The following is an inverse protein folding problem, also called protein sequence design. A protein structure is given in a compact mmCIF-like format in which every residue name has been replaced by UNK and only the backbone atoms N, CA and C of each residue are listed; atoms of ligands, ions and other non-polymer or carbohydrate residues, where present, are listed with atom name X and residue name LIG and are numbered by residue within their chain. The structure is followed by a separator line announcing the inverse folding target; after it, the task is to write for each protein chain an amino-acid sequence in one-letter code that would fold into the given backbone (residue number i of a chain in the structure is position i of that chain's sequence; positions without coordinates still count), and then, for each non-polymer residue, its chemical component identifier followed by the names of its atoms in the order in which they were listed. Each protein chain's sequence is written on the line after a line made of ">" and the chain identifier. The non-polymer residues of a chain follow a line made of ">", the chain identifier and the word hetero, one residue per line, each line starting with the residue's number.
data_IF_967220421291
#
_entry.id   IF_967220421291
#
_cell.length_a   1.000
_cell.length_b   1.000
_cell.length_c   1.000
_cell.angle_alpha   90.00
_cell.angle_beta   90.00
_cell.angle_gamma   90.00
#
_symmetry.space_group_name_H-M   'P 1'
#
loop_
_entity.id
_entity.type
_entity.pdbx_description
1 polymer ?
#
# COMPACT_ATOMS: atom_id res chain seq x y z
N UNK A 1 37.85 -18.91 -15.84
CA UNK A 1 37.03 -17.86 -15.50
C UNK A 1 35.31 -17.95 -15.36
N UNK A 2 34.42 -18.46 -14.27
CA UNK A 2 33.47 -19.01 -13.98
C UNK A 2 32.25 -18.04 -14.27
N UNK A 3 31.65 -18.21 -15.92
CA UNK A 3 30.30 -17.77 -16.46
C UNK A 3 29.54 -17.23 -16.26
N UNK A 4 29.90 -16.80 -14.78
CA UNK A 4 28.88 -15.97 -13.82
C UNK A 4 28.96 -14.33 -13.44
N UNK A 5 28.02 -13.63 -13.61
CA UNK A 5 28.67 -12.18 -12.81
C UNK A 5 28.40 -12.27 -10.97
N UNK A 6 29.66 -11.75 -10.31
CA UNK A 6 29.38 -11.45 -9.21
C UNK A 6 28.26 -11.03 -8.45
N UNK A 7 27.79 -10.84 -6.99
CA UNK A 7 26.63 -10.23 -7.26
C UNK A 7 26.26 -8.80 -6.52
N UNK A 8 28.17 -8.41 -6.68
CA UNK A 8 28.01 -7.06 -6.05
C UNK A 8 27.73 -6.62 -7.99
N UNK A 9 28.48 -7.10 -8.84
CA UNK A 9 28.18 -6.18 -10.10
C UNK A 9 26.45 -6.34 -10.48
N UNK A 10 25.76 -7.53 -9.94
CA UNK A 10 24.32 -7.30 -10.46
C UNK A 10 23.47 -6.28 -9.76
N UNK A 11 23.94 -6.41 -8.36
CA UNK A 11 23.41 -5.09 -7.24
C UNK A 11 23.89 -3.50 -8.32
N UNK A 12 25.08 -3.32 -8.71
CA UNK A 12 25.32 -2.49 -9.20
C UNK A 12 24.62 -2.70 -10.85
N UNK A 13 24.68 -2.84 -11.43
CA UNK A 13 23.72 -2.76 -12.46
C UNK A 13 22.22 -2.25 -12.60
N UNK A 14 21.69 -3.37 -11.44
CA UNK A 14 20.52 -2.52 -11.17
C UNK A 14 20.26 -1.50 -10.43
N UNK A 15 20.76 -0.96 -9.78
CA UNK A 15 21.02 0.36 -9.11
C UNK A 15 21.03 1.62 -10.44
N UNK A 16 22.30 1.25 -11.26
CA UNK A 16 22.10 1.71 -12.90
C UNK A 16 20.69 2.02 -13.56
N UNK A 17 20.27 0.57 -13.62
CA UNK A 17 18.70 0.65 -13.99
C UNK A 17 17.58 1.57 -13.50
N UNK A 18 17.69 1.52 -12.12
CA UNK A 18 16.87 2.25 -11.65
C UNK A 18 17.67 3.70 -11.26
N UNK A 19 18.70 4.26 -11.86
CA UNK A 19 18.56 5.62 -11.71
C UNK A 19 18.59 6.17 -12.80
N UNK A 20 18.29 5.47 -14.39
CA UNK A 20 18.44 5.85 -15.76
C UNK A 20 19.57 6.33 -15.99
N UNK A 21 20.77 5.59 -15.65
CA UNK A 21 22.02 5.84 -15.89
C UNK A 21 22.77 4.42 -16.59
N UNK A 22 21.71 3.18 -17.10
CA UNK A 22 22.27 2.32 -17.76
C UNK A 22 21.95 2.22 -19.19
N UNK A 23 23.64 2.17 -19.34
CA UNK A 23 23.83 2.16 -20.97
C UNK A 23 24.00 -0.05 -21.51
N UNK A 24 23.24 -0.40 -22.05
CA UNK A 24 23.21 -1.94 -22.36
C UNK A 24 24.69 -1.89 -23.00
N UNK A 25 25.05 -1.00 -24.11
CA UNK A 25 26.13 -1.32 -25.21
C UNK A 25 27.61 -0.80 -24.03
N UNK A 26 27.83 -0.15 -23.51
CA UNK A 26 28.55 -0.03 -22.17
C UNK A 26 28.74 -0.58 -21.28
N UNK A 27 28.00 -1.37 -20.47
CA UNK A 27 28.08 -2.36 -20.01
C UNK A 27 28.23 -3.35 -20.51
N UNK A 28 28.36 -4.21 -21.75
CA UNK A 28 28.43 -5.47 -22.19
C UNK A 28 30.22 -5.11 -22.92
N UNK A 29 30.46 -3.87 -23.21
CA UNK A 29 31.55 -3.42 -23.62
C UNK A 29 32.71 -3.33 -21.90
N UNK A 30 32.29 -3.13 -20.95
CA UNK A 30 32.42 -3.21 -19.36
C UNK A 30 33.24 -4.90 -19.47
N UNK A 31 32.13 -5.81 -19.70
CA UNK A 31 32.70 -6.71 -19.10
C UNK A 31 33.29 -7.76 -20.40
N UNK A 32 33.04 -7.31 -21.56
CA UNK A 32 34.24 -7.91 -22.64
C UNK A 32 35.82 -7.02 -22.31
N UNK A 33 36.11 -6.14 -21.53
CA UNK A 33 37.41 -5.92 -21.18
C UNK A 33 37.92 -6.31 -19.88
N UNK A 34 36.24 -6.86 -18.94
CA UNK A 34 37.36 -7.42 -18.17
C UNK A 34 37.25 -8.96 -18.34
N UNK A 35 37.29 -9.05 -19.73
CA UNK A 35 37.70 -10.48 -20.27
C UNK A 35 36.88 -11.68 -20.31
N UNK A 36 35.32 -11.19 -20.43
CA UNK A 36 34.11 -12.29 -20.90
C UNK A 36 34.41 -12.46 -22.47
N UNK A 37 34.20 -13.24 -22.50
CA UNK A 37 33.37 -13.41 -24.08
C UNK A 37 32.22 -12.32 -24.66
N UNK A 38 32.32 -11.78 -25.54
CA UNK A 38 31.40 -11.03 -26.24
C UNK A 38 29.52 -11.75 -26.24
N UNK A 39 29.81 -12.90 -26.70
CA UNK A 39 28.37 -13.21 -26.25
C UNK A 39 27.72 -13.99 -25.35
N UNK A 40 28.81 -14.54 -23.86
CA UNK A 40 28.59 -14.29 -22.52
C UNK A 40 28.25 -12.91 -22.08
N UNK A 41 28.97 -11.95 -22.36
CA UNK A 41 28.34 -10.56 -22.05
C UNK A 41 27.45 -10.52 -22.34
N UNK A 42 27.16 -10.06 -23.55
CA UNK A 42 25.72 -9.95 -23.96
C UNK A 42 24.39 -10.78 -23.45
N UNK A 43 24.92 -12.18 -23.15
CA UNK A 43 23.93 -13.17 -22.46
C UNK A 43 23.76 -13.12 -20.67
N UNK A 44 24.62 -12.32 -20.48
CA UNK A 44 24.89 -11.50 -18.51
C UNK A 44 23.71 -10.72 -18.24
N UNK A 45 23.97 -9.67 -19.78
CA UNK A 45 23.44 -8.36 -19.38
C UNK A 45 22.44 -8.58 -19.00
N UNK A 46 21.73 -9.22 -20.52
CA UNK A 46 20.29 -9.32 -20.87
C UNK A 46 19.49 -10.02 -19.98
N UNK A 47 20.24 -11.01 -19.03
CA UNK A 47 19.43 -11.64 -18.06
C UNK A 47 19.00 -10.55 -17.03
N UNK A 48 19.70 -10.16 -16.86
CA UNK A 48 20.01 -9.36 -15.46
C UNK A 48 18.79 -7.80 -15.79
N UNK A 49 18.71 -7.44 -17.35
CA UNK A 49 17.64 -6.51 -17.56
C UNK A 49 16.45 -7.44 -17.28
N UNK A 50 16.15 -8.50 -17.75
CA UNK A 50 14.86 -9.27 -18.12
C UNK A 50 14.84 -9.45 -16.47
N UNK A 51 15.49 -9.91 -15.69
CA UNK A 51 15.07 -9.90 -14.17
C UNK A 51 15.01 -8.92 -13.69
N UNK A 52 15.35 -7.65 -13.95
CA UNK A 52 15.08 -6.63 -13.64
C UNK A 52 13.45 -5.97 -13.95
N UNK A 53 12.95 -6.41 -14.83
CA UNK A 53 12.14 -6.03 -15.69
C UNK A 53 11.26 -7.08 -15.06
N UNK A 54 11.27 -8.22 -14.73
CA UNK A 54 9.98 -9.13 -13.85
C UNK A 54 9.56 -8.91 -12.83
N UNK A 55 10.82 -8.05 -12.07
CA UNK A 55 10.64 -7.41 -10.86
C UNK A 55 10.18 -6.12 -9.91
N UNK A 56 10.73 -5.85 -11.75
CA UNK A 56 9.14 -3.68 -11.70
C UNK A 56 8.17 -4.33 -12.12
N UNK A 57 7.52 -5.28 -12.91
CA UNK A 57 6.57 -5.82 -13.12
C UNK A 57 5.45 -6.72 -12.05
N UNK A 58 6.13 -6.69 -11.00
CA UNK A 58 5.63 -7.57 -10.10
C UNK A 58 5.54 -6.61 -8.72
N UNK A 59 6.51 -6.03 -8.43
CA UNK A 59 5.91 -4.42 -7.81
C UNK A 59 5.09 -3.98 -8.60
N UNK A 60 4.82 -3.31 -9.44
CA UNK A 60 3.59 -3.07 -9.92
C UNK A 60 2.63 -3.52 -10.49
N UNK A 61 2.64 -4.89 -10.00
CA UNK A 61 1.04 -5.76 -9.65
C UNK A 61 1.10 -5.70 -8.63
N UNK A 62 1.90 -5.82 -7.55
CA UNK A 62 1.58 -5.73 -6.29
C UNK A 62 1.09 -4.36 -5.92
N UNK A 63 1.62 -3.05 -6.28
CA UNK A 63 0.72 -1.97 -5.91
C UNK A 63 -0.53 -1.50 -6.53
N UNK A 64 -0.70 -2.33 -7.63
CA UNK A 64 -2.05 -1.92 -8.33
C UNK A 64 -3.31 -3.11 -7.77
N UNK A 65 -2.45 -3.90 -6.98
CA UNK A 65 -3.51 -4.68 -5.88
C UNK A 65 -3.88 -4.65 -4.79
N UNK A 66 -2.44 -3.36 -4.09
CA UNK A 66 -3.08 -3.22 -3.02
C UNK A 66 -3.81 -1.68 -3.01
N UNK A 67 -3.58 -1.03 -4.27
CA UNK A 67 -4.68 0.51 -4.52
C UNK A 67 -5.92 -0.10 -4.67
N UNK A 68 -6.58 -0.97 -5.34
CA UNK A 68 -7.49 -1.22 -5.98
C UNK A 68 -8.83 -1.75 -4.54
N UNK A 69 -7.54 -2.58 -3.44
CA UNK A 69 -8.17 -3.41 -2.48
C UNK A 69 -8.20 -2.14 -1.13
N UNK A 70 -7.73 -0.61 -1.41
CA UNK A 70 -7.70 0.52 -0.94
C UNK A 70 -8.79 1.17 -1.11
N UNK A 71 -9.10 1.37 -2.58
CA UNK A 71 -10.50 2.16 -2.66
C UNK A 71 -12.12 1.04 -2.69
N UNK A 72 -11.62 -0.56 -2.59
CA UNK A 72 -13.13 -0.95 -2.11
C UNK A 72 -13.47 -0.67 -0.90
N UNK A 73 -12.16 -0.70 0.11
CA UNK A 73 -12.24 -0.56 1.42
C UNK A 73 -13.10 0.65 1.66
N UNK A 74 -12.95 1.72 1.21
CA UNK A 74 -13.39 2.95 1.05
C UNK A 74 -14.91 2.96 0.70
N UNK A 75 -15.02 2.51 -0.46
CA UNK A 75 -16.42 2.24 -0.64
C UNK A 75 -17.66 1.27 -0.13
N UNK A 76 -16.94 0.21 0.69
CA UNK A 76 -17.95 -0.46 1.62
C UNK A 76 -18.05 -0.08 3.13
N UNK A 77 -16.72 1.01 3.80
CA UNK A 77 -17.25 1.93 4.81
C UNK A 77 -17.77 3.05 4.60
N UNK A 78 -18.28 3.36 3.50
CA UNK A 78 -18.87 4.50 3.27
C UNK A 78 -20.34 4.28 3.13
N UNK A 79 -21.05 3.34 2.14
CA UNK A 79 -21.79 2.97 1.73
C UNK A 79 -22.54 1.75 3.54
N UNK A 80 -21.80 0.98 3.95
CA UNK A 80 -22.16 0.59 5.35
C UNK A 80 -22.64 1.71 6.08
N UNK A 81 -21.80 3.13 6.35
CA UNK A 81 -22.11 4.15 7.03
C UNK A 81 -23.43 4.26 6.64
N UNK A 82 -23.67 5.16 5.08
CA UNK A 82 -24.90 5.80 4.84
C UNK A 82 -25.95 4.35 4.83
N UNK A 83 -25.83 3.20 4.56
CA UNK A 83 -26.98 2.22 4.92
C UNK A 83 -27.47 2.17 5.89
N UNK A 84 -26.32 1.76 7.40
CA UNK A 84 -26.73 2.14 8.80
C UNK A 84 -27.57 3.34 8.92
N UNK A 85 -27.38 4.57 8.95
CA UNK A 85 -27.72 5.88 8.88
C UNK A 85 -28.99 6.00 8.33
N UNK A 86 -29.49 5.20 7.11
CA UNK A 86 -30.73 5.50 6.68
C UNK A 86 -31.71 4.37 7.09
N UNK A 87 -31.16 3.07 8.03
CA UNK A 87 -32.01 2.01 8.44
C UNK A 87 -32.85 3.00 10.12
N UNK A 88 -32.57 4.07 10.26
CA UNK A 88 -33.37 4.65 11.10
C UNK A 88 -33.18 4.32 12.72
N UNK A 89 -32.08 3.06 12.82
CA UNK A 89 -32.30 3.02 13.95
C UNK A 89 -31.17 2.70 14.31
N UNK A 90 -30.66 3.32 15.15
CA UNK A 90 -29.69 4.15 16.07
C UNK A 90 -29.44 2.98 17.46
N UNK A 91 -29.53 1.65 17.20
CA UNK A 91 -29.92 0.49 17.54
C UNK A 91 -28.30 -0.02 18.46
N UNK A 92 -27.76 -0.41 19.16
CA UNK A 92 -26.86 -0.54 19.69
C UNK A 92 -26.11 -1.65 18.45
N UNK A 93 -26.98 -2.75 18.00
CA UNK A 93 -26.70 -3.57 17.15
C UNK A 93 -26.15 -3.13 16.12
N UNK A 94 -26.71 -2.24 15.18
CA UNK A 94 -25.99 -1.83 13.85
C UNK A 94 -25.02 -0.72 14.59
N UNK A 95 -24.61 0.09 15.27
CA UNK A 95 -23.51 0.29 15.63
C UNK A 95 -22.30 -0.50 16.22
N UNK A 96 -22.31 -1.41 16.72
CA UNK A 96 -21.82 -2.77 16.65
C UNK A 96 -21.14 -3.32 15.34
N UNK A 97 -22.17 -3.37 14.54
CA UNK A 97 -22.00 -4.00 12.89
C UNK A 97 -20.94 -2.85 12.15
N UNK A 98 -21.89 -1.68 12.35
CA UNK A 98 -20.63 -0.10 11.60
C UNK A 98 -19.27 -0.45 12.08
N UNK A 99 -19.25 -0.35 13.57
CA UNK A 99 -17.38 -0.62 14.09
C UNK A 99 -16.93 -1.75 13.72
N UNK A 100 -17.72 -3.24 13.67
CA UNK A 100 -16.89 -4.40 13.18
C UNK A 100 -16.58 -4.19 11.79
N UNK A 101 -17.77 -3.53 10.74
CA UNK A 101 -17.02 -3.41 9.47
C UNK A 101 -15.90 -2.62 9.43
N UNK A 102 -16.13 -1.37 9.72
CA UNK A 102 -14.89 -0.72 10.36
C UNK A 102 -13.56 -0.68 10.49
N UNK A 103 -13.61 -1.93 11.46
CA UNK A 103 -11.87 -2.87 11.75
C UNK A 103 -11.81 -3.56 10.60
N UNK A 104 -12.83 -4.22 10.13
CA UNK A 104 -12.56 -5.55 9.01
C UNK A 104 -12.05 -4.66 7.77
N UNK A 105 -12.75 -3.66 7.23
CA UNK A 105 -12.33 -2.77 6.37
C UNK A 105 -10.54 -2.17 6.52
N UNK A 106 -10.49 -1.71 8.09
CA UNK A 106 -9.21 -0.92 8.38
C UNK A 106 -7.97 -2.34 8.46
N UNK A 107 -8.36 -3.57 8.53
CA UNK A 107 -7.12 -4.48 8.52
C UNK A 107 -7.10 -4.96 7.41
N UNK A 108 -8.29 -5.23 6.61
CA UNK A 108 -8.00 -5.49 5.26
C UNK A 108 -7.63 -5.09 4.40
N UNK A 109 -7.79 -3.47 4.24
CA UNK A 109 -7.95 -2.82 2.83
C UNK A 109 -6.29 -2.25 3.16
N UNK A 110 -5.80 -2.06 4.36
CA UNK A 110 -4.73 -1.21 4.39
C UNK A 110 -3.38 -2.34 5.57
N UNK A 111 -3.16 -3.06 4.69
CA UNK A 111 -1.88 -4.34 5.09
C UNK A 111 -0.81 -3.74 5.87
N UNK A 112 -0.09 -2.36 4.72
CA UNK A 112 1.14 -2.00 5.22
C UNK A 112 0.65 -1.48 6.81
N UNK A 113 0.05 -0.59 6.98
CA UNK A 113 -0.48 0.68 8.23
C UNK A 113 -2.00 -0.13 8.86
N UNK A 114 -1.87 -1.26 9.06
CA UNK A 114 -3.59 -1.67 9.97
C UNK A 114 -3.98 -1.00 11.14
N UNK A 115 -2.86 -0.69 11.92
CA UNK A 115 -3.05 -0.23 13.21
C UNK A 115 -3.48 1.40 13.12
N UNK A 116 -3.16 2.09 12.59
CA UNK A 116 -3.20 3.41 12.02
C UNK A 116 -4.63 3.44 11.07
N UNK A 117 -4.67 2.47 10.16
CA UNK A 117 -6.33 2.63 9.60
C UNK A 117 -6.95 2.23 10.29
N UNK A 118 -7.50 1.01 11.14
CA UNK A 118 -8.32 0.73 12.08
C UNK A 118 -8.77 2.01 13.03
N UNK A 119 -7.39 2.82 13.75
CA UNK A 119 -7.90 3.85 14.61
C UNK A 119 -8.57 4.58 14.02
N UNK A 120 -8.17 5.29 12.42
CA UNK A 120 -9.00 6.13 11.76
C UNK A 120 -10.49 5.66 11.18
N UNK A 121 -10.65 4.92 10.87
CA UNK A 121 -12.16 4.42 10.37
C UNK A 121 -12.91 4.69 11.56
N UNK A 122 -12.57 3.55 12.96
CA UNK A 122 -13.15 3.25 13.76
C UNK A 122 -13.26 4.88 14.68
N UNK A 123 -12.61 5.92 14.52
CA UNK A 123 -12.93 7.12 14.86
C UNK A 123 -13.73 8.02 14.04
N UNK A 124 -13.83 7.45 12.76
CA UNK A 124 -14.27 7.87 12.02
C UNK A 124 -16.25 7.56 11.48
N UNK A 125 -16.10 6.22 11.83
CA UNK A 125 -17.50 5.49 12.57
C UNK A 125 -18.17 6.01 13.99
N UNK A 126 -17.27 6.37 15.00
CA UNK A 126 -17.99 6.79 15.97
C UNK A 126 -18.54 8.39 16.24
N UNK A 127 -17.48 8.92 15.41
CA UNK A 127 -17.75 10.64 15.02
C UNK A 127 -19.11 10.83 14.08
N UNK A 128 -19.41 9.52 13.29
CA UNK A 128 -20.51 9.58 12.50
C UNK A 128 -21.78 9.19 13.46
N UNK A 129 -21.73 8.39 14.19
CA UNK A 129 -22.62 7.96 15.37
C UNK A 129 -23.24 9.21 16.29
N UNK A 130 -21.73 9.54 16.13
CA UNK A 130 -22.39 11.32 17.62
C UNK A 130 -22.87 12.30 16.39
N UNK A 131 -22.56 12.60 15.18
CA UNK A 131 -23.42 13.47 14.50
C UNK A 131 -24.96 13.05 14.29
N UNK A 132 -25.25 11.65 14.05
CA UNK A 132 -26.40 11.34 13.98
C UNK A 132 -27.32 11.64 15.01
N UNK A 133 -26.72 11.34 15.75
CA UNK A 133 -27.56 10.91 17.25
C UNK A 133 -27.88 12.22 18.17
N UNK A 134 -26.91 13.50 17.62
CA UNK A 134 -27.19 14.76 18.16
C UNK A 134 -27.80 15.55 17.17
N UNK A 135 -28.81 15.60 16.30
CA UNK A 135 -29.37 16.68 15.39
C UNK A 135 -29.00 17.99 15.62
N UNK A 136 -28.34 18.51 15.23
CA UNK A 136 -28.07 19.96 15.04
C UNK A 136 -29.10 20.70 14.26
N UNK A 137 -29.77 21.18 15.69
CA UNK A 137 -31.42 21.48 15.19
C UNK A 137 -32.08 21.37 13.96
N UNK A 138 -32.91 20.03 13.42
CA UNK A 138 -33.25 19.84 12.16
C UNK A 138 -34.65 20.77 11.97
N UNK A 139 -34.42 21.77 10.73
CA UNK A 139 -35.35 21.76 9.85
C UNK A 139 -36.28 20.97 9.50
N UNK A 140 -37.69 20.04 9.22
CA UNK A 140 -37.54 18.79 8.62
C UNK A 140 -37.31 18.39 7.36
N UNK A 141 -36.85 19.07 6.57
CA UNK A 141 -35.98 18.80 5.50
C UNK A 141 -34.28 18.29 5.63
N UNK A 142 -34.20 16.86 5.59
CA UNK A 142 -32.73 16.15 5.75
C UNK A 142 -32.62 16.24 3.86
N UNK A 143 -31.78 17.38 3.83
CA UNK A 143 -31.08 17.63 2.50
C UNK A 143 -30.29 16.19 2.57
N UNK A 144 -30.08 15.47 1.48
CA UNK A 144 -29.04 14.18 1.12
C UNK A 144 -27.37 15.07 1.61
N UNK A 145 -27.39 16.37 1.26
CA UNK A 145 -26.53 17.34 1.12
C UNK A 145 -25.37 17.21 2.88
N UNK A 146 -26.71 17.49 3.53
CA UNK A 146 -26.41 17.23 4.94
C UNK A 146 -25.62 16.05 5.71
N UNK A 147 -26.21 15.12 4.50
CA UNK A 147 -25.71 13.68 5.52
C UNK A 147 -23.97 13.70 5.01
N UNK A 148 -24.07 13.92 3.29
CA UNK A 148 -22.43 13.80 3.17
C UNK A 148 -21.65 14.96 3.72
N UNK A 149 -22.18 16.39 4.52
CA UNK A 149 -21.32 17.03 5.26
C UNK A 149 -20.94 16.22 6.51
N UNK A 150 -21.43 15.64 6.85
CA UNK A 150 -21.47 14.86 8.51
C UNK A 150 -20.33 13.77 8.00
N UNK A 151 -21.18 13.21 7.25
CA UNK A 151 -19.63 11.39 6.78
C UNK A 151 -18.76 12.59 6.48
N UNK A 152 -18.45 13.67 5.39
CA UNK A 152 -17.10 14.18 5.51
C UNK A 152 -16.14 14.41 6.67
N UNK A 153 -16.94 15.08 7.69
CA UNK A 153 -15.79 15.83 8.72
C UNK A 153 -15.69 14.64 9.59
N UNK A 154 -16.87 13.59 9.79
CA UNK A 154 -16.09 12.48 10.64
C UNK A 154 -15.16 11.37 9.85
N UNK A 155 -15.26 11.19 8.67
CA UNK A 155 -14.48 10.50 8.18
C UNK A 155 -12.78 10.85 8.08
N UNK A 156 -13.32 12.66 7.66
CA UNK A 156 -11.82 13.36 7.35
C UNK A 156 -11.21 13.62 8.64
N UNK A 157 -11.99 13.81 9.88
CA UNK A 157 -10.95 13.67 11.48
C UNK A 157 -10.83 12.41 11.22
N UNK A 158 -10.86 10.72 11.21
CA UNK A 158 -10.74 9.54 10.93
C UNK A 158 -9.49 9.44 10.62
N UNK A 159 -9.43 10.18 9.16
CA UNK A 159 -8.37 10.42 7.83
C UNK A 159 -6.70 10.95 9.08
N UNK A 160 -6.90 12.65 9.65
CA UNK A 160 -6.28 12.67 10.39
C UNK A 160 -5.40 12.10 11.36
N UNK A 161 -6.46 11.71 12.30
CA UNK A 161 -5.72 10.49 13.24
C UNK A 161 -5.06 9.39 12.91
N UNK A 162 -5.56 8.56 11.49
CA UNK A 162 -5.11 7.71 10.37
C UNK A 162 -3.42 8.24 10.18
N UNK A 163 -3.34 9.71 9.99
CA UNK A 163 -2.20 10.24 9.36
C UNK A 163 -1.38 10.49 10.36
N UNK A 164 -1.94 10.74 11.38
CA UNK A 164 -0.96 11.30 12.46
C UNK A 164 -0.55 10.04 13.29
N UNK A 165 -1.06 8.91 13.57
CA UNK A 165 -0.79 7.49 14.07
C UNK A 165 -0.12 7.11 13.17
N UNK A 166 -0.27 7.25 11.59
CA UNK A 166 0.65 6.38 10.73
C UNK A 166 2.33 7.36 11.11
N UNK A 167 2.08 8.38 11.05
CA UNK A 167 3.11 9.30 11.24
C UNK A 167 4.17 8.75 12.59
N UNK A 168 3.74 8.51 13.72
CA UNK A 168 4.20 8.59 15.06
C UNK A 168 4.69 7.15 15.05
N UNK A 169 3.95 6.14 14.70
CA UNK A 169 3.65 4.78 14.56
C UNK A 169 5.05 4.26 13.17
N UNK A 170 4.94 4.93 12.10
CA UNK A 170 5.68 3.77 11.27
C UNK A 170 6.99 5.02 10.50
N UNK A 171 7.31 5.59 11.35
CA UNK A 171 8.56 7.23 10.57
C UNK A 171 9.71 6.55 10.86
N UNK A 172 9.74 5.16 11.20
CA UNK A 172 11.75 4.37 11.31
C UNK A 172 11.51 3.38 10.16
N UNK A 173 9.73 2.96 9.73
CA UNK A 173 10.14 1.91 8.73
C UNK A 173 10.64 2.26 7.52
N UNK A 174 10.16 3.56 7.04
CA UNK A 174 11.40 3.99 6.02
C UNK A 174 13.27 3.51 5.94
N UNK A 175 13.59 2.87 7.34
CA UNK A 175 14.76 2.51 7.16
C UNK A 175 15.30 1.03 7.21
N UNK A 176 14.25 -0.17 7.66
CA UNK A 176 13.78 -1.14 7.49
C UNK A 176 13.62 -1.75 6.37
N UNK A 177 13.12 -0.78 4.77
CA UNK A 177 13.25 -1.59 3.61
C UNK A 177 14.35 -1.72 2.97
N UNK A 178 15.48 -1.21 3.61
CA UNK A 178 17.14 -1.68 3.17
C UNK A 178 17.77 -2.90 3.40
N UNK A 179 17.14 -3.26 4.60
CA UNK A 179 17.65 -4.07 5.08
C UNK A 179 17.11 -6.03 5.32
N UNK A 180 16.34 -5.97 4.30
CA UNK A 180 15.72 -7.58 3.76
C UNK A 180 15.84 -7.51 2.83
N UNK A 181 16.86 -7.66 2.18
CA UNK A 181 16.75 -8.76 0.60
C UNK A 181 17.65 -10.04 0.83
N UNK A 182 18.01 -10.73 1.94
CA UNK A 182 18.76 -11.65 2.15
C UNK A 182 18.49 -13.10 2.87
N UNK A 183 17.66 -13.72 2.53
CA UNK A 183 17.15 -15.43 3.13
C UNK A 183 15.12 -14.95 2.94
N UNK A 184 15.59 -16.06 1.74
CA UNK A 184 14.56 -17.01 0.93
C UNK A 184 14.41 -17.58 0.08
N UNK A 185 14.83 -18.55 -0.85
CA UNK A 185 15.07 -19.44 -1.79
C UNK A 185 16.24 -19.16 -2.67
N UNK A 186 17.41 -19.77 -2.09
CA UNK A 186 18.10 -20.31 -2.94
C UNK A 186 18.15 -22.04 -2.05
N UNK A 187 17.72 -23.01 -2.44
CA UNK A 187 17.42 -24.45 -1.75
C UNK A 187 18.21 -24.91 -2.82
N UNK A 188 19.68 -25.58 -1.84
CA UNK A 188 20.57 -26.32 -1.87
C UNK A 188 20.27 -27.46 -2.28
N UNK A 189 20.10 -28.14 -3.46
CA UNK A 189 20.19 -29.14 -3.69
C UNK A 189 21.79 -29.50 -4.36
N UNK A 190 22.04 -30.66 -3.11
CA UNK A 190 23.41 -31.43 -2.88
C UNK A 190 22.87 -32.39 -4.02
#
# INVERSE_FOLDING_TARGET
>A
MEGKLSYNQVVELRNRMRNDTFDKEYEIKTLIRLGYHPDIAAMLITNVVLGFKDELAEEIEEAKKVHGRREFTWIIVLASSVFITNLGNNGLVCILLSLVIAILAGYFGFPEKRIPAIAGFVTGTFLMVIFNSYPIKKEEHYSNILLLIELAISYGFGLLVKYILSRLMYSNKKQSRFGVSKRSKFTVIK
#
